data_IF_997196572689
#
_entry.id   IF_997196572689
#
_cell.length_a   1.000
_cell.length_b   1.000
_cell.length_c   1.000
_cell.angle_alpha   90.00
_cell.angle_beta   90.00
_cell.angle_gamma   90.00
#
_symmetry.space_group_name_H-M   'P 1'
#
loop_
_entity.id
_entity.type
_entity.pdbx_description
1 polymer ?
#
# COMPACT_ATOMS: atom_id res chain seq x y z
N UNK A 1 3.64 4.55 -16.99
CA UNK A 1 4.29 4.54 -16.15
C UNK A 1 4.54 3.32 -15.81
N UNK A 2 5.83 3.23 -14.88
CA UNK A 2 6.86 2.07 -14.57
C UNK A 2 6.91 2.51 -13.11
N UNK A 3 6.70 1.42 -11.76
CA UNK A 3 6.77 1.82 -11.16
C UNK A 3 7.76 0.48 -10.54
N UNK A 4 9.03 0.90 -8.91
CA UNK A 4 9.57 0.27 -8.19
C UNK A 4 8.63 0.11 -6.46
N UNK A 5 8.20 -0.50 -6.57
CA UNK A 5 7.81 -1.02 -4.73
C UNK A 5 8.65 -0.65 -3.98
N UNK A 6 8.67 -0.32 -2.98
CA UNK A 6 9.23 -0.28 -1.71
C UNK A 6 9.19 -0.43 -0.10
N UNK A 7 7.44 -0.65 -0.22
CA UNK A 7 6.95 -0.77 1.00
C UNK A 7 5.80 -0.92 1.14
N UNK A 8 4.89 -0.92 2.02
CA UNK A 8 3.58 -1.28 2.10
C UNK A 8 3.17 -0.86 3.75
N UNK A 9 1.86 -0.04 3.86
CA UNK A 9 0.97 0.27 5.21
C UNK A 9 -0.26 -0.40 5.00
N UNK A 10 -0.42 -1.47 6.47
CA UNK A 10 -1.54 -2.39 6.55
C UNK A 10 -2.29 -1.22 7.28
N UNK A 11 -3.04 -0.38 6.28
CA UNK A 11 -4.52 0.59 7.44
C UNK A 11 -5.88 -0.25 7.17
N UNK A 12 -6.23 0.13 8.57
CA UNK A 12 -7.29 -0.58 8.61
C UNK A 12 -8.91 0.52 8.61
N UNK A 13 -9.07 -0.07 7.40
CA UNK A 13 -10.56 1.00 6.81
C UNK A 13 -11.99 0.46 7.50
N UNK A 14 -12.68 1.15 7.92
CA UNK A 14 -13.88 0.78 8.32
C UNK A 14 -14.09 -0.45 9.00
N UNK A 15 -13.23 -1.62 9.75
CA UNK A 15 -12.94 -2.83 9.54
C UNK A 15 -12.14 -3.26 8.72
N UNK A 16 -12.04 -3.08 7.67
CA UNK A 16 -11.65 -3.98 7.12
C UNK A 16 -9.95 -3.60 6.15
N UNK A 17 -9.30 -4.64 6.22
CA UNK A 17 -7.92 -4.35 5.26
C UNK A 17 -7.77 -3.43 3.96
N UNK A 18 -7.25 -2.71 4.21
CA UNK A 18 -6.91 -1.63 3.00
C UNK A 18 -5.13 -1.62 2.99
N UNK A 19 -4.41 -2.06 2.03
CA UNK A 19 -2.93 -2.03 1.92
C UNK A 19 -2.81 -0.89 0.96
N UNK A 20 -2.07 -0.12 1.89
CA UNK A 20 -1.03 1.27 1.05
C UNK A 20 0.20 0.60 0.43
N UNK A 21 0.41 0.22 -1.22
CA UNK A 21 1.75 0.21 -1.31
C UNK A 21 2.38 1.29 -1.60
N UNK A 22 3.49 1.67 -1.07
CA UNK A 22 4.48 2.62 -1.32
C UNK A 22 5.39 2.15 -2.23
N UNK A 23 5.31 3.26 -3.42
CA UNK A 23 6.24 3.06 -4.57
C UNK A 23 6.99 3.96 -5.34
N UNK A 24 8.14 3.84 -5.71
CA UNK A 24 8.77 5.29 -6.40
C UNK A 24 8.67 4.98 -8.36
N UNK A 25 8.42 6.14 -9.05
CA UNK A 25 8.36 5.80 -10.58
C UNK A 25 9.88 5.36 -11.11
N UNK A 26 10.31 5.12 -11.89
CA UNK A 26 11.32 4.41 -12.40
C UNK A 26 12.21 5.76 -13.37
N UNK A 27 11.18 6.52 -13.15
CA UNK A 27 11.34 8.11 -14.31
C UNK A 27 12.15 8.98 -12.96
N UNK A 28 12.10 8.68 -11.82
CA UNK A 28 12.41 9.42 -11.06
C UNK A 28 14.07 9.21 -10.69
N UNK A 29 14.71 10.45 -10.81
CA UNK A 29 16.59 10.52 -11.06
C UNK A 29 16.71 10.22 -9.34
N UNK A 30 15.76 9.72 -8.47
CA UNK A 30 16.33 9.09 -7.14
C UNK A 30 16.00 7.77 -7.02
N UNK A 31 15.57 7.44 -7.59
CA UNK A 31 14.72 5.78 -7.71
C UNK A 31 15.70 4.75 -7.80
N UNK A 32 17.14 4.80 -8.49
CA UNK A 32 18.00 4.03 -7.74
C UNK A 32 18.72 4.11 -6.06
N UNK A 33 18.47 5.06 -5.28
CA UNK A 33 18.94 5.25 -4.45
C UNK A 33 17.57 4.72 -3.34
N UNK A 34 16.83 4.00 -3.68
CA UNK A 34 15.78 3.94 -2.84
C UNK A 34 15.41 2.49 -3.16
N UNK A 35 15.31 1.87 -2.41
CA UNK A 35 15.53 -0.07 -2.80
C UNK A 35 14.55 -0.63 -1.83
N UNK A 36 14.32 -0.10 -0.17
CA UNK A 36 13.56 -0.28 0.62
C UNK A 36 12.99 0.96 1.33
N UNK A 37 12.67 0.54 2.67
CA UNK A 37 12.09 1.17 3.59
C UNK A 37 12.91 2.18 4.41
N UNK A 38 13.74 2.05 4.57
CA UNK A 38 15.36 2.08 5.35
C UNK A 38 15.64 3.60 4.25
N UNK A 39 15.67 3.17 2.87
CA UNK A 39 16.51 3.93 2.34
C UNK A 39 15.50 5.53 1.99
N UNK A 40 13.88 5.17 2.14
CA UNK A 40 13.13 5.96 2.19
C UNK A 40 13.11 6.96 3.25
N UNK A 41 13.47 6.84 4.58
CA UNK A 41 13.57 7.90 5.71
C UNK A 41 15.24 8.39 5.34
N UNK A 42 16.30 7.59 4.85
CA UNK A 42 17.15 7.92 4.34
C UNK A 42 17.39 9.40 3.43
N UNK A 43 16.58 8.68 2.18
CA UNK A 43 16.42 9.98 1.23
C UNK A 43 15.37 10.73 1.22
N UNK A 44 14.67 10.96 1.97
CA UNK A 44 13.29 11.10 2.07
C UNK A 44 12.97 11.62 3.69
N UNK A 45 13.65 11.62 4.55
CA UNK A 45 12.89 11.84 5.73
C UNK A 45 12.02 12.43 6.33
N UNK A 46 11.06 11.93 7.32
CA UNK A 46 9.55 11.89 7.23
C UNK A 46 8.64 11.32 6.70
N UNK A 47 8.88 10.81 5.45
CA UNK A 47 7.87 11.42 3.94
C UNK A 47 6.96 9.72 4.96
N UNK A 48 7.13 8.54 4.84
CA UNK A 48 6.40 7.48 5.76
C UNK A 48 5.56 8.10 6.56
N UNK A 49 6.13 8.28 7.34
CA UNK A 49 5.09 9.53 8.63
C UNK A 49 4.37 10.31 8.06
N UNK A 50 4.73 11.19 7.50
CA UNK A 50 3.55 12.12 6.63
C UNK A 50 2.50 10.97 5.81
N UNK A 51 2.62 10.38 5.43
CA UNK A 51 1.86 9.27 4.35
C UNK A 51 0.78 8.18 5.44
N UNK A 52 1.83 7.84 6.25
CA UNK A 52 0.48 7.36 7.40
C UNK A 52 -0.18 8.11 8.22
N UNK A 53 0.06 9.42 8.88
CA UNK A 53 -0.63 10.29 9.06
C UNK A 53 -1.47 10.96 8.88
N UNK A 54 -1.25 11.21 6.95
CA UNK A 54 -2.33 11.58 5.83
C UNK A 54 -3.86 10.50 6.09
N UNK A 55 -3.19 9.17 6.16
CA UNK A 55 -3.80 8.44 5.55
C UNK A 55 -5.00 7.89 7.34
N UNK A 56 -4.13 8.51 8.15
CA UNK A 56 -4.96 8.30 9.50
C UNK A 56 -5.56 9.50 9.89
N UNK A 57 -5.84 10.58 9.27
CA UNK A 57 -6.31 12.15 9.82
C UNK A 57 -7.54 12.21 8.65
N UNK A 58 -7.21 11.74 7.76
CA UNK A 58 -7.80 12.02 6.46
C UNK A 58 -9.80 12.03 5.80
N UNK A 59 -10.38 11.83 6.96
CA UNK A 59 -11.39 11.26 7.29
C UNK A 59 -12.33 11.94 8.56
N UNK A 60 -11.50 12.62 9.05
CA UNK A 60 -11.62 13.28 10.49
C UNK A 60 -12.80 14.62 9.93
N UNK A 61 -11.68 15.59 8.98
CA UNK A 61 -12.88 16.60 8.63
C UNK A 61 -14.35 16.28 8.28
N UNK A 62 -14.65 15.09 7.67
CA UNK A 62 -15.85 14.40 7.37
C UNK A 62 -16.52 13.87 8.37
N UNK A 63 -16.20 14.08 9.67
CA UNK A 63 -16.68 13.46 11.41
C UNK A 63 -16.61 12.20 11.39
N UNK A 64 -15.64 11.53 10.55
CA UNK A 64 -15.06 9.61 11.31
C UNK A 64 -13.83 9.97 12.14
N UNK A 65 -13.68 8.88 12.60
CA UNK A 65 -12.51 8.64 13.51
C UNK A 65 -11.46 8.27 12.90
N UNK A 66 -10.11 8.67 13.19
CA UNK A 66 -9.02 8.35 12.63
C UNK A 66 -8.63 6.82 12.70
N UNK A 67 -8.39 5.88 11.06
CA UNK A 67 -8.05 5.26 10.75
C UNK A 67 -6.54 4.53 11.59
N UNK A 68 -6.75 2.86 11.81
CA UNK A 68 -5.74 2.36 12.61
C UNK A 68 -5.10 1.47 11.12
N UNK A 69 -3.62 1.16 11.89
CA UNK A 69 -3.25 0.50 11.23
C UNK A 69 -2.45 -1.06 11.99
N UNK A 70 -2.84 -1.85 11.57
CA UNK A 70 -1.74 -3.19 11.65
C UNK A 70 -0.24 -2.96 11.45
N UNK A 71 0.69 -4.70 12.02
CA UNK A 71 1.77 -4.44 12.08
C UNK A 71 2.92 -3.25 12.49
N UNK A 72 2.39 -3.13 13.68
CA UNK A 72 2.81 -2.05 14.78
C UNK A 72 2.44 -0.66 14.53
N UNK A 73 1.53 -0.25 13.70
CA UNK A 73 1.81 0.86 12.91
C UNK A 73 3.19 1.22 11.39
N UNK A 74 3.73 0.86 11.29
CA UNK A 74 5.02 0.39 10.58
C UNK A 74 4.79 0.32 9.19
N UNK A 75 5.24 0.86 8.22
CA UNK A 75 5.15 0.11 6.91
C UNK A 75 6.14 -0.86 7.17
N UNK A 76 6.05 -2.01 6.05
CA UNK A 76 6.57 -3.23 6.22
C UNK A 76 7.11 -2.88 5.21
N UNK A 77 8.22 -3.99 4.58
CA UNK A 77 9.31 -3.28 3.39
C UNK A 77 9.03 -4.39 2.32
N UNK A 78 10.10 -4.07 1.36
CA UNK A 78 9.26 -4.49 0.27
C UNK A 78 9.39 -5.91 -0.21
N UNK A 79 9.62 -6.83 0.37
CA UNK A 79 9.54 -7.99 0.13
C UNK A 79 8.16 -8.39 0.66
N UNK A 80 7.79 -8.04 1.65
CA UNK A 80 6.41 -7.68 2.29
C UNK A 80 5.23 -7.37 0.89
N UNK A 81 5.55 -6.44 0.76
CA UNK A 81 4.99 -5.46 -0.01
C UNK A 81 4.36 -6.37 -0.92
N UNK A 82 5.56 -6.85 -1.92
CA UNK A 82 5.99 -7.82 -2.92
C UNK A 82 4.90 -9.06 -2.76
N UNK A 83 5.34 -9.75 -1.52
CA UNK A 83 4.25 -10.96 -1.20
C UNK A 83 2.61 -10.60 -1.64
N UNK A 84 2.12 -9.51 -0.67
CA UNK A 84 0.75 -8.63 -0.58
C UNK A 84 0.46 -8.49 -2.42
N UNK A 85 1.32 -8.10 -2.83
CA UNK A 85 1.08 -8.15 -4.21
C UNK A 85 1.05 -9.31 -5.18
N UNK A 86 1.74 -9.94 -4.82
CA UNK A 86 1.67 -10.97 -5.31
C UNK A 86 0.33 -12.14 -5.12
N UNK A 87 -0.58 -12.04 -4.00
CA UNK A 87 -1.50 -12.91 -3.04
C UNK A 87 -2.67 -11.78 -3.81
N UNK A 88 -2.74 -10.76 -3.73
CA UNK A 88 -3.87 -10.15 -4.50
C UNK A 88 -4.19 -10.16 -6.20
N UNK A 89 -2.91 -10.31 -7.04
CA UNK A 89 -3.05 -10.58 -8.42
C UNK A 89 -3.38 -12.00 -8.08
N UNK A 90 -3.03 -13.02 -7.51
CA UNK A 90 -3.37 -14.45 -7.65
C UNK A 90 -5.32 -14.30 -7.43
N UNK A 91 -5.82 -13.66 -6.62
CA UNK A 91 -7.17 -13.45 -6.15
C UNK A 91 -7.32 -13.35 -7.25
N UNK A 92 -7.08 -11.74 -8.11
CA UNK A 92 -7.62 -11.16 -9.34
C UNK A 92 -7.63 -12.14 -10.30
N UNK A 93 -6.53 -13.11 -10.63
CA UNK A 93 -6.27 -14.21 -11.81
C UNK A 93 -7.42 -15.16 -11.49
N UNK A 94 -7.88 -15.56 -10.37
CA UNK A 94 -8.86 -16.17 -9.97
C UNK A 94 -10.32 -15.62 -10.72
N UNK A 95 -10.00 -14.44 -10.03
CA UNK A 95 -11.63 -14.02 -10.19
C UNK A 95 -12.30 -13.57 -11.96
N UNK A 96 -10.49 -13.14 -12.59
CA UNK A 96 -10.94 -12.61 -14.04
C UNK A 96 -10.74 -14.24 -14.73
N UNK A 97 -10.27 -15.02 -14.65
CA UNK A 97 -10.51 -16.30 -14.81
C UNK A 97 -11.62 -17.56 -14.76
N UNK A 98 -12.80 -16.47 -14.06
CA UNK A 98 -14.41 -17.30 -13.69
C UNK A 98 -14.31 -18.35 -12.83
N UNK A 99 -12.57 -18.71 -12.24
CA UNK A 99 -12.76 -19.74 -11.87
C UNK A 99 -13.02 -19.22 -9.61
N UNK A 100 -13.67 -18.67 -9.46
CA UNK A 100 -14.17 -17.94 -8.20
C UNK A 100 -15.53 -16.90 -8.55
N UNK A 101 -16.73 -17.14 -7.63
CA UNK A 101 -17.98 -16.09 -7.86
C UNK A 101 -17.10 -14.66 -8.17
N UNK A 102 -17.97 -14.06 -9.13
CA UNK A 102 -17.54 -12.36 -8.82
C UNK A 102 -18.05 -11.66 -7.86
N UNK A 103 -19.02 -12.59 -7.24
CA UNK A 103 -19.81 -11.74 -6.15
C UNK A 103 -20.61 -10.33 -7.01
N UNK A 104 -20.28 -9.44 -6.15
CA UNK A 104 -20.96 -7.94 -7.00
C UNK A 104 -20.33 -7.20 -7.99
N UNK A 105 -18.48 -7.87 -7.99
CA UNK A 105 -17.89 -7.22 -9.24
C UNK A 105 -18.01 -7.33 -10.86
N UNK A 106 -18.41 -6.28 -11.45
CA UNK A 106 -18.46 -6.28 -12.94
C UNK A 106 -17.01 -7.00 -13.51
N UNK A 107 -17.43 -7.58 -14.35
CA UNK A 107 -16.16 -8.53 -15.37
C UNK A 107 -16.54 -8.37 -17.08
N UNK A 108 -17.05 -7.45 -16.90
CA UNK A 108 -17.35 -7.33 -18.35
C UNK A 108 -17.08 -5.11 -18.49
#
# INVERSE_FOLDING_TARGET
MKVKPIGCLAMIDEGELDWKIVAISLDDPRAPLVNDVDDVDKHFPGTLTAIRDWFRDYKIPDGKPANKFGLGNKAANKDYALKVIAETNESWAKLVKRSIPSGELSLV
#
